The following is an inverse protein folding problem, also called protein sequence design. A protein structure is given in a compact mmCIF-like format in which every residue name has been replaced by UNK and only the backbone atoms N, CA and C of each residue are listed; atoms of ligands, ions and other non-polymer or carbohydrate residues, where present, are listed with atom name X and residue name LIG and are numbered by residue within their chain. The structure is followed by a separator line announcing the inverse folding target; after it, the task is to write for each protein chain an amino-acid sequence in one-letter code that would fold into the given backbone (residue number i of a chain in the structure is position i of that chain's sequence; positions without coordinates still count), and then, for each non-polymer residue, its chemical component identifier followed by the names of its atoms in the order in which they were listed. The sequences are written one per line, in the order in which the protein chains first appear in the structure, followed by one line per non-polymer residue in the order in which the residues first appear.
data_IF_317259610306
#
_entry.id   IF_317259610306
#
_cell.length_a   1.000
_cell.length_b   1.000
_cell.length_c   1.000
_cell.angle_alpha   90.00
_cell.angle_beta   90.00
_cell.angle_gamma   90.00
#
_symmetry.space_group_name_H-M   'P 1'
#
loop_
_entity.id
_entity.type
_entity.pdbx_description
1 polymer ?
#
# COMPACT_ATOMS: atom_id res chain seq x y z
N UNK A 1 -5.11 -27.19 21.90
CA UNK A 1 -4.38 -26.94 23.23
C UNK A 1 -3.40 -27.46 24.07
N UNK A 2 -2.93 -29.05 23.48
CA UNK A 2 -2.06 -29.40 24.09
C UNK A 2 -0.69 -28.90 23.94
N UNK A 3 -0.19 -28.13 22.38
CA UNK A 3 0.74 -27.46 21.61
C UNK A 3 1.32 -26.55 22.59
N UNK A 4 0.98 -25.66 23.19
CA UNK A 4 1.43 -24.10 23.87
C UNK A 4 2.09 -24.82 24.96
N UNK A 5 1.48 -25.81 25.68
CA UNK A 5 2.86 -26.07 27.11
C UNK A 5 3.99 -26.68 26.93
N UNK A 6 5.03 -26.57 25.29
CA UNK A 6 5.53 -27.04 25.55
C UNK A 6 6.76 -26.04 25.44
N UNK A 7 6.22 -24.79 25.05
CA UNK A 7 7.40 -23.58 24.46
C UNK A 7 8.30 -23.01 25.66
N UNK A 8 8.87 -22.51 25.39
CA UNK A 8 9.87 -22.04 26.53
C UNK A 8 9.20 -20.09 26.80
N UNK A 9 9.32 -20.39 27.83
CA UNK A 9 8.72 -18.57 28.71
C UNK A 9 8.94 -17.71 27.93
N UNK A 10 10.00 -17.52 27.21
CA UNK A 10 10.41 -16.61 25.94
C UNK A 10 9.49 -16.49 24.73
N UNK A 11 9.22 -17.52 24.57
CA UNK A 11 8.46 -17.62 23.10
C UNK A 11 6.73 -17.38 23.57
N UNK A 12 6.39 -18.01 24.80
CA UNK A 12 5.15 -17.84 25.26
C UNK A 12 4.76 -16.14 25.14
N UNK A 13 5.61 -15.60 26.09
CA UNK A 13 5.55 -14.03 26.18
C UNK A 13 5.24 -13.08 24.37
N UNK A 14 6.40 -14.01 23.93
CA UNK A 14 6.58 -13.26 22.62
C UNK A 14 5.00 -13.47 21.75
N UNK A 15 4.63 -14.53 21.65
CA UNK A 15 3.15 -14.80 21.15
C UNK A 15 2.30 -14.48 21.59
N UNK A 16 1.80 -13.83 23.07
CA UNK A 16 1.08 -13.46 23.83
C UNK A 16 1.24 -11.85 23.17
N UNK A 17 2.80 -11.17 23.45
CA UNK A 17 2.98 -9.68 22.90
C UNK A 17 1.99 -9.70 21.07
N UNK A 18 2.61 -11.13 20.41
CA UNK A 18 2.15 -10.14 18.73
C UNK A 18 0.98 -10.13 19.01
N UNK A 19 0.25 -11.57 19.60
CA UNK A 19 -1.37 -11.35 19.65
C UNK A 19 -2.19 -9.96 20.24
N UNK A 20 -1.80 -9.63 21.48
CA UNK A 20 -1.33 -8.19 21.74
C UNK A 20 -1.73 -6.70 21.23
N UNK A 21 -0.61 -6.86 20.01
CA UNK A 21 -0.17 -5.91 18.69
C UNK A 21 -0.92 -5.83 17.97
N UNK A 22 -1.96 -7.17 17.34
CA UNK A 22 -2.43 -7.49 15.91
C UNK A 22 -3.77 -6.94 16.27
N UNK A 23 -4.34 -5.69 16.49
CA UNK A 23 -5.16 -4.79 17.08
C UNK A 23 -6.37 -5.39 15.38
N UNK A 24 -7.42 -5.56 15.74
CA UNK A 24 -8.16 -6.05 14.19
C UNK A 24 -8.71 -4.29 13.72
N UNK A 25 -8.41 -3.98 12.91
CA UNK A 25 -8.83 -2.70 12.53
C UNK A 25 -9.19 -3.01 11.09
N UNK A 26 -10.65 -1.88 10.35
CA UNK A 26 -10.93 -2.34 9.10
C UNK A 26 -9.68 -1.78 8.17
N UNK A 27 -8.48 -0.70 8.65
CA UNK A 27 -7.78 -0.88 8.15
C UNK A 27 -6.30 -1.63 7.46
N UNK A 28 -6.59 -2.00 6.42
CA UNK A 28 -5.18 -3.27 6.55
C UNK A 28 -4.26 -2.74 6.36
N UNK A 29 -3.81 -1.47 6.08
CA UNK A 29 -2.05 -1.01 5.89
C UNK A 29 -1.82 -1.35 7.48
N UNK A 30 -2.74 -0.37 8.65
CA UNK A 30 -2.40 -0.61 9.80
C UNK A 30 -2.36 -1.61 10.69
N UNK A 31 -2.86 -2.70 10.48
CA UNK A 31 -3.07 -4.02 10.95
C UNK A 31 -1.95 -4.75 10.13
N UNK A 32 -1.61 -4.78 8.96
CA UNK A 32 -0.30 -5.20 8.15
C UNK A 32 1.13 -4.61 8.91
N UNK A 33 1.00 -3.28 8.90
CA UNK A 33 1.93 -2.42 9.79
C UNK A 33 2.32 -2.51 11.51
N UNK A 34 1.44 -3.01 12.07
CA UNK A 34 1.31 -3.67 13.42
C UNK A 34 1.96 -5.45 13.29
N UNK A 35 1.56 -6.19 12.32
CA UNK A 35 2.32 -7.74 12.50
C UNK A 35 4.29 -7.16 12.25
N UNK A 36 4.22 -6.29 11.64
CA UNK A 36 5.40 -6.40 10.64
C UNK A 36 6.40 -5.80 11.92
N UNK A 37 6.03 -4.78 12.89
CA UNK A 37 6.36 -4.32 14.16
C UNK A 37 6.81 -5.10 14.50
N UNK A 38 5.09 -5.84 15.37
CA UNK A 38 5.54 -7.32 16.25
C UNK A 38 6.21 -8.57 16.10
N UNK A 39 6.56 -8.88 14.33
CA UNK A 39 7.40 -9.99 14.18
C UNK A 39 8.79 -9.72 14.24
N UNK A 40 9.08 -7.98 14.28
CA UNK A 40 10.43 -7.87 14.11
C UNK A 40 10.91 -7.71 15.79
N UNK A 41 10.14 -7.60 16.66
CA UNK A 41 10.30 -7.21 17.98
C UNK A 41 10.62 -8.73 18.79
N UNK A 42 9.55 -9.44 18.44
CA UNK A 42 9.28 -10.28 19.42
C UNK A 42 9.31 -11.59 18.83
N UNK A 43 9.80 -11.93 17.45
CA UNK A 43 9.92 -13.00 16.87
C UNK A 43 11.07 -13.04 16.05
N UNK A 44 12.25 -12.38 16.66
CA UNK A 44 13.89 -12.55 15.85
C UNK A 44 14.40 -13.76 15.21
N UNK A 45 14.87 -13.90 13.93
CA UNK A 45 14.66 -14.45 13.25
C UNK A 45 13.52 -15.33 12.16
N UNK A 46 12.62 -14.98 12.47
CA UNK A 46 11.48 -15.89 11.84
C UNK A 46 11.31 -14.80 10.54
N UNK A 47 10.85 -15.89 9.70
CA UNK A 47 10.49 -15.30 8.10
C UNK A 47 9.20 -15.49 7.82
N UNK A 48 8.81 -14.34 7.58
CA UNK A 48 7.01 -14.30 7.49
C UNK A 48 7.01 -13.83 6.09
N UNK A 49 6.16 -14.04 5.33
CA UNK A 49 5.51 -13.07 4.52
C UNK A 49 3.83 -13.91 4.00
N UNK A 50 2.91 -13.04 3.46
CA UNK A 50 1.48 -13.06 2.86
C UNK A 50 1.65 -13.15 1.88
N UNK A 51 0.84 -14.06 1.03
CA UNK A 51 0.38 -14.22 -0.06
C UNK A 51 -1.03 -13.83 -0.32
N UNK A 52 -1.44 -13.37 -1.08
CA UNK A 52 -2.87 -13.23 -1.96
C UNK A 52 -3.19 -12.81 -2.89
N UNK A 53 -4.29 -13.19 -4.09
CA UNK A 53 -4.39 -12.75 -4.85
C UNK A 53 -4.75 -11.07 -5.11
N UNK A 54 -3.29 -10.38 -4.88
CA UNK A 54 -3.56 -8.83 -4.90
C UNK A 54 -2.89 -8.86 -6.41
N UNK A 55 -2.43 -7.59 -6.69
CA UNK A 55 -1.54 -7.32 -8.09
C UNK A 55 0.18 -7.21 -7.12
N UNK A 56 0.38 -7.40 -6.35
CA UNK A 56 1.43 -7.40 -5.75
C UNK A 56 2.55 -9.40 -5.09
N UNK A 57 1.19 -9.95 -5.33
CA UNK A 57 1.72 -11.26 -5.13
C UNK A 57 1.91 -11.88 -3.73
N UNK A 58 3.33 -11.76 -3.54
CA UNK A 58 4.09 -11.69 -2.56
C UNK A 58 4.45 -10.84 -1.59
N UNK A 59 3.60 -10.68 -0.33
CA UNK A 59 3.70 -9.41 0.65
C UNK A 59 4.78 -10.16 1.59
N UNK A 60 6.04 -9.18 1.66
CA UNK A 60 6.75 -9.15 2.65
C UNK A 60 6.41 -8.95 4.47
N UNK A 61 5.94 -10.08 4.85
CA UNK A 61 6.00 -9.63 6.73
C UNK A 61 7.14 -9.31 7.53
N UNK A 62 8.49 -9.69 7.00
CA UNK A 62 9.40 -9.56 7.37
C UNK A 62 10.96 -9.07 6.02
N UNK A 63 12.02 -8.05 6.85
CA UNK A 63 13.00 -7.32 6.30
C UNK A 63 13.36 -8.85 4.88
N UNK A 64 13.69 -9.79 5.47
CA UNK A 64 14.46 -10.82 4.53
C UNK A 64 13.54 -11.96 4.07
N UNK A 65 11.97 -11.78 3.84
CA UNK A 65 11.06 -12.83 3.54
C UNK A 65 10.86 -12.96 1.68
N UNK A 66 11.57 -12.18 1.31
CA UNK A 66 11.57 -11.70 -0.18
C UNK A 66 12.78 -12.97 -0.54
N UNK A 67 13.56 -12.75 -0.34
CA UNK A 67 14.89 -13.80 -0.37
C UNK A 67 14.61 -15.18 -0.18
N UNK A 68 13.80 -15.38 1.20
CA UNK A 68 13.57 -16.27 1.67
C UNK A 68 12.61 -17.48 1.17
N UNK A 69 11.45 -16.33 0.43
CA UNK A 69 10.44 -16.95 -0.52
C UNK A 69 10.62 -16.31 -2.02
N UNK A 70 11.54 -16.56 -2.59
CA UNK A 70 11.77 -15.79 -4.17
C UNK A 70 11.46 -17.14 -4.81
N UNK A 71 12.26 -17.97 -4.64
CA UNK A 71 11.11 -19.59 -5.34
C UNK A 71 10.05 -19.85 -5.14
N UNK A 72 8.83 -19.11 -4.75
CA UNK A 72 7.65 -19.20 -4.60
C UNK A 72 6.87 -18.55 -5.73
N UNK A 73 7.32 -17.36 -5.65
CA UNK A 73 7.51 -15.95 -6.25
C UNK A 73 6.44 -16.08 -8.09
N UNK A 74 7.26 -17.31 -8.67
CA UNK A 74 7.80 -17.78 -9.60
C UNK A 74 6.44 -18.49 -10.32
N UNK A 75 5.16 -19.11 -9.37
CA UNK A 75 4.85 -20.12 -9.88
C UNK A 75 3.26 -20.15 -9.48
N UNK A 76 2.47 -20.52 -10.90
CA UNK A 76 1.20 -20.42 -10.78
C UNK A 76 0.54 -21.44 -10.01
N UNK A 77 1.50 -22.27 -9.26
CA UNK A 77 1.29 -23.33 -8.57
C UNK A 77 0.69 -22.51 -7.12
N UNK A 78 0.97 -21.66 -6.68
CA UNK A 78 0.17 -21.41 -5.57
C UNK A 78 -1.29 -20.91 -5.38
N UNK A 79 -1.89 -21.08 -6.40
CA UNK A 79 -3.64 -21.07 -6.34
C UNK A 79 -3.84 -22.97 -6.68
N UNK A 80 -2.91 -23.85 -6.71
CA UNK A 80 -3.34 -25.34 -6.51
C UNK A 80 -3.29 -25.20 -5.14
N UNK A 81 -1.92 -24.41 -4.46
CA UNK A 81 -1.74 -25.12 -3.18
C UNK A 81 -2.54 -24.37 -1.69
N UNK A 82 -4.23 -23.83 -2.33
CA UNK A 82 -5.89 -23.58 -1.63
C UNK A 82 -5.88 -24.37 -0.74
N UNK A 83 -5.92 -25.65 -0.25
CA UNK A 83 -6.41 -26.36 0.92
C UNK A 83 -6.62 -25.87 2.15
N UNK A 84 -7.22 -26.21 2.93
CA UNK A 84 -7.61 -25.55 4.58
C UNK A 84 -6.43 -25.77 5.48
N UNK A 85 -6.66 -25.50 6.77
CA UNK A 85 -6.19 -24.39 7.39
C UNK A 85 -4.86 -25.50 8.36
N UNK A 86 -4.08 -25.85 7.35
CA UNK A 86 -2.91 -27.20 7.73
C UNK A 86 -2.32 -26.69 7.34
N UNK A 87 -1.59 -26.75 8.84
CA UNK A 87 -0.17 -26.18 8.74
C UNK A 87 0.98 -27.24 8.23
N UNK A 88 1.22 -26.93 7.01
CA UNK A 88 2.14 -28.00 5.96
C UNK A 88 3.77 -27.47 6.06
N UNK A 89 4.74 -28.23 5.80
CA UNK A 89 5.85 -27.68 5.31
C UNK A 89 5.84 -27.70 3.89
N UNK A 90 6.91 -26.81 3.20
CA UNK A 90 7.10 -26.00 1.91
C UNK A 90 8.28 -27.09 1.25
N UNK A 91 7.89 -28.26 0.34
CA UNK A 91 8.94 -28.50 -0.24
C UNK A 91 10.31 -28.10 -0.67
N UNK A 92 10.35 -26.96 -1.15
CA UNK A 92 11.04 -26.18 -1.90
C UNK A 92 12.06 -24.99 -0.99
N UNK A 93 11.56 -25.56 0.07
CA UNK A 93 12.21 -24.39 1.35
C UNK A 93 12.26 -25.21 2.19
N UNK A 94 13.41 -25.79 2.79
CA UNK A 94 14.07 -26.39 4.07
C UNK A 94 13.38 -25.53 5.10
N UNK A 95 12.71 -25.74 6.37
CA UNK A 95 12.23 -25.48 7.40
C UNK A 95 11.34 -24.06 7.30
N UNK A 96 10.76 -23.78 6.09
CA UNK A 96 9.77 -23.29 5.88
C UNK A 96 8.63 -24.18 5.93
N UNK A 97 7.04 -22.87 5.96
CA UNK A 97 6.03 -23.84 6.23
C UNK A 97 4.74 -23.06 6.40
N UNK A 98 3.38 -23.46 5.54
CA UNK A 98 2.86 -22.47 4.89
C UNK A 98 1.54 -22.81 5.77
N UNK A 99 0.16 -22.34 5.56
CA UNK A 99 -1.25 -21.95 6.35
C UNK A 99 -2.09 -21.22 5.77
N UNK A 100 -3.18 -21.94 5.38
CA UNK A 100 -4.62 -21.05 4.68
C UNK A 100 -4.72 -19.97 5.55
N UNK A 101 -4.95 -18.72 4.89
CA UNK A 101 -5.68 -17.28 4.98
C UNK A 101 -7.05 -17.61 5.39
N UNK A 102 -7.62 -18.28 6.18
CA UNK A 102 -9.13 -18.39 5.92
C UNK A 102 -9.94 -17.58 6.83
N UNK A 103 -11.47 -16.86 6.38
CA UNK A 103 -11.96 -15.59 6.79
C UNK A 103 -13.39 -16.76 5.90
N UNK A 104 -14.53 -16.78 7.19
CA UNK A 104 -15.87 -16.86 6.82
C UNK A 104 -16.09 -17.84 5.64
N UNK A 105 -14.97 -19.25 6.44
CA UNK A 105 -14.96 -20.63 5.60
C UNK A 105 -14.42 -20.59 4.37
N UNK A 106 -13.94 -19.47 3.84
CA UNK A 106 -13.14 -19.40 2.67
C UNK A 106 -11.74 -18.98 2.52
N UNK A 107 -10.86 -19.61 1.89
CA UNK A 107 -9.22 -19.23 1.88
C UNK A 107 -9.08 -18.05 0.98
N UNK A 108 -8.70 -17.01 1.24
CA UNK A 108 -7.85 -15.83 0.82
C UNK A 108 -6.35 -15.84 0.38
N UNK A 109 -5.54 -16.84 0.74
CA UNK A 109 -4.42 -16.53 0.51
C UNK A 109 -3.59 -17.78 1.55
N UNK A 110 -2.22 -17.88 1.66
CA UNK A 110 -1.29 -18.63 2.45
C UNK A 110 -0.65 -17.15 3.11
N UNK A 111 -0.06 -17.98 4.29
CA UNK A 111 0.89 -17.19 5.20
C UNK A 111 1.84 -18.16 5.11
N UNK A 112 3.25 -17.72 4.51
CA UNK A 112 4.05 -18.54 4.79
C UNK A 112 5.07 -17.94 5.68
N UNK A 113 5.83 -19.17 6.45
CA UNK A 113 6.79 -18.68 7.94
C UNK A 113 7.84 -19.79 7.69
N UNK A 114 8.92 -18.74 7.79
CA UNK A 114 10.45 -19.86 8.17
C UNK A 114 11.35 -19.73 9.18
N UNK A 115 11.62 -20.66 9.55
CA UNK A 115 12.33 -20.56 11.30
C UNK A 115 13.19 -21.72 11.94
N UNK A 116 13.58 -21.94 12.58
CA UNK A 116 14.55 -23.28 13.41
C UNK A 116 13.61 -24.11 13.78
N UNK A 117 12.78 -23.34 14.26
CA UNK A 117 11.40 -24.42 15.96
C UNK A 117 10.40 -24.84 14.85
N UNK A 118 9.85 -25.33 14.45
CA UNK A 118 8.69 -25.45 13.64
C UNK A 118 7.33 -25.51 14.91
N UNK A 119 7.45 -25.82 16.16
CA UNK A 119 6.65 -25.66 16.86
C UNK A 119 6.07 -24.55 17.09
N UNK A 120 7.18 -23.54 17.45
CA UNK A 120 7.33 -21.70 17.65
C UNK A 120 6.60 -21.18 16.41
N UNK A 121 6.82 -22.02 15.06
CA UNK A 121 6.39 -21.40 14.13
C UNK A 121 4.93 -21.82 13.26
N UNK A 122 4.68 -23.34 14.15
CA UNK A 122 3.30 -23.44 14.18
C UNK A 122 2.68 -22.13 14.96
N UNK A 123 2.69 -21.78 16.25
CA UNK A 123 2.02 -21.24 17.63
C UNK A 123 1.85 -19.87 16.33
N UNK A 124 3.03 -19.28 16.16
CA UNK A 124 3.04 -17.55 15.18
C UNK A 124 1.95 -17.92 14.40
N UNK A 125 2.13 -18.64 13.34
CA UNK A 125 1.42 -18.89 12.47
C UNK A 125 -0.04 -18.91 12.60
N UNK A 126 -0.94 -20.13 13.46
CA UNK A 126 -1.77 -19.83 13.83
C UNK A 126 -2.30 -18.41 14.26
N UNK A 127 -1.57 -17.42 14.96
CA UNK A 127 -2.03 -16.45 15.71
C UNK A 127 -1.97 -15.52 14.26
N UNK A 128 -1.05 -15.52 13.29
CA UNK A 128 -0.89 -14.92 12.45
C UNK A 128 -2.23 -14.99 11.08
N UNK A 129 -2.68 -16.28 11.20
CA UNK A 129 -3.30 -16.69 9.76
C UNK A 129 -4.79 -16.33 10.03
N UNK A 130 -5.63 -16.13 10.99
CA UNK A 130 -6.70 -15.62 11.16
C UNK A 130 -7.17 -14.12 11.13
N UNK A 131 -6.37 -13.17 11.81
CA UNK A 131 -6.19 -11.59 11.30
C UNK A 131 -5.95 -11.23 9.92
N UNK A 132 -4.41 -11.93 9.38
CA UNK A 132 -4.27 -11.46 7.76
C UNK A 132 -5.51 -12.10 7.29
N UNK A 133 -6.26 -12.96 7.80
CA UNK A 133 -7.21 -13.64 6.82
C UNK A 133 -8.10 -12.84 6.53
N UNK A 134 -8.54 -11.97 7.76
CA UNK A 134 -10.03 -11.08 7.54
C UNK A 134 -9.31 -9.92 7.31
N UNK A 135 -7.65 -9.86 7.31
CA UNK A 135 -7.50 -8.38 6.05
C UNK A 135 -7.66 -9.14 4.49
N UNK A 136 -7.40 -9.73 4.47
CA UNK A 136 -7.23 -10.35 2.76
C UNK A 136 -8.93 -10.45 2.50
N UNK A 137 -9.88 -11.07 3.56
CA UNK A 137 -10.93 -10.58 3.24
C UNK A 137 -11.64 -9.31 2.97
N UNK A 138 -11.39 -8.47 4.00
CA UNK A 138 -11.61 -7.34 4.12
C UNK A 138 -11.17 -6.70 2.66
N UNK A 139 -9.69 -6.67 2.19
CA UNK A 139 -9.49 -5.84 1.09
C UNK A 139 -10.23 -6.57 0.03
N UNK A 140 -10.40 -8.03 -0.76
CA UNK A 140 -11.67 -8.03 -1.23
C UNK A 140 -12.82 -7.66 -1.19
N UNK A 141 -13.31 -7.30 -0.28
CA UNK A 141 -14.63 -6.51 -0.52
C UNK A 141 -14.74 -5.32 -0.44
N UNK A 142 -13.75 -4.56 -0.08
CA UNK A 142 -13.59 -3.49 -0.47
C UNK A 142 -13.39 -3.24 -2.15
N UNK A 143 -12.60 -4.27 -2.85
CA UNK A 143 -12.15 -4.56 -4.01
C UNK A 143 -13.34 -4.51 -4.70
N UNK A 144 -14.58 -4.99 -4.36
CA UNK A 144 -15.56 -5.63 -4.50
C UNK A 144 -16.36 -4.46 -4.55
N UNK A 145 -17.00 -3.47 -3.87
CA UNK A 145 -17.20 -2.25 -3.44
C UNK A 145 -16.82 -0.99 -4.68
N UNK A 146 -15.69 -1.09 -4.41
CA UNK A 146 -14.57 0.18 -5.62
C UNK A 146 -15.19 -1.10 -7.21
N UNK A 147 -15.55 -1.66 -7.11
CA UNK A 147 -15.28 -1.77 -8.57
C UNK A 147 -17.44 -1.17 -9.01
N UNK A 148 -17.62 -1.55 -8.16
CA UNK A 148 -19.58 -1.07 -8.31
C UNK A 148 -19.61 0.01 -7.96
N UNK A 149 -18.41 0.96 -7.15
CA UNK A 149 -18.47 2.15 -6.83
C UNK A 149 -17.47 3.48 -7.91
N UNK A 150 -17.95 4.89 -8.47
CA UNK A 150 -16.99 5.43 -8.96
C UNK A 150 -15.83 6.38 -7.88
N UNK A 151 -16.48 6.13 -6.83
CA UNK A 151 -15.82 7.10 -5.51
C UNK A 151 -15.06 6.14 -4.77
N UNK A 152 -13.93 6.18 -3.99
CA UNK A 152 -13.39 5.95 -2.12
C UNK A 152 -14.43 6.54 -1.55
N UNK A 153 -14.90 6.09 -0.58
CA UNK A 153 -15.83 6.26 0.61
C UNK A 153 -15.39 6.78 1.84
N UNK A 154 -14.22 6.71 1.98
CA UNK A 154 -13.44 7.36 2.96
C UNK A 154 -12.54 8.76 2.87
N UNK A 155 -12.15 8.98 0.96
CA UNK A 155 -12.18 10.22 1.15
C UNK A 155 -12.92 11.67 -0.13
N UNK A 156 -13.61 10.11 -0.58
CA UNK A 156 -15.11 10.50 -1.72
C UNK A 156 -14.15 11.14 -2.50
N UNK A 157 -13.24 10.88 -3.15
CA UNK A 157 -12.08 10.83 -4.36
C UNK A 157 -12.60 9.94 -5.27
N UNK A 158 -12.66 10.13 -6.54
CA UNK A 158 -12.42 8.58 -7.16
C UNK A 158 -11.63 7.84 -6.92
N UNK A 159 -11.94 6.38 -7.42
CA UNK A 159 -11.61 5.63 -6.79
C UNK A 159 -10.16 4.64 -8.04
N UNK A 160 -9.30 3.92 -7.58
CA UNK A 160 -8.14 3.64 -9.00
C UNK A 160 -8.87 2.72 -9.77
N UNK A 161 -9.90 1.50 -9.63
CA UNK A 161 -10.76 1.27 -10.69
C UNK A 161 -11.19 2.31 -11.73
N UNK A 162 -11.83 3.58 -11.43
CA UNK A 162 -12.34 4.25 -12.34
C UNK A 162 -11.62 4.98 -12.87
N UNK A 163 -11.02 5.21 -12.39
CA UNK A 163 -9.42 5.94 -12.91
C UNK A 163 -9.03 5.35 -14.08
N UNK A 164 -8.69 3.97 -13.71
CA UNK A 164 -7.91 3.58 -14.79
C UNK A 164 -8.50 2.68 -16.18
N UNK A 165 -9.94 3.05 -15.95
CA UNK A 165 -11.01 3.02 -17.12
C UNK A 165 -11.23 3.94 -17.74
N UNK A 166 -11.35 5.17 -17.17
CA UNK A 166 -11.63 6.53 -17.82
C UNK A 166 -9.91 7.09 -18.64
N UNK A 167 -9.16 6.98 -17.46
CA UNK A 167 -8.17 7.66 -17.97
C UNK A 167 -7.31 6.94 -19.50
N UNK A 168 -7.13 5.92 -19.79
CA UNK A 168 -7.07 5.19 -21.11
C UNK A 168 -7.87 5.93 -22.17
N UNK A 169 -9.08 6.07 -21.89
CA UNK A 169 -9.73 6.75 -22.81
C UNK A 169 -9.21 8.49 -23.12
N UNK A 170 -9.31 9.03 -22.09
CA UNK A 170 -8.65 10.28 -21.89
C UNK A 170 -7.31 10.42 -22.76
N UNK A 171 -6.39 9.89 -22.52
CA UNK A 171 -4.66 9.66 -22.89
C UNK A 171 -5.58 9.73 -24.75
N UNK A 172 -6.08 8.76 -24.81
CA UNK A 172 -6.52 8.69 -26.50
C UNK A 172 -6.90 10.21 -27.00
N UNK A 173 -7.82 10.63 -26.35
CA UNK A 173 -8.19 11.93 -26.45
C UNK A 173 -7.24 13.17 -26.38
N UNK A 174 -6.41 13.24 -25.84
CA UNK A 174 -5.18 14.02 -25.51
C UNK A 174 -4.47 13.67 -26.98
N UNK A 175 -3.97 12.59 -27.18
CA UNK A 175 -3.05 12.04 -28.56
C UNK A 175 -4.00 12.67 -30.10
N UNK A 176 -5.16 12.62 -29.84
CA UNK A 176 -6.02 13.18 -30.90
C UNK A 176 -6.48 14.85 -31.11
N UNK A 177 -6.54 15.33 -29.93
CA UNK A 177 -6.49 16.90 -29.72
C UNK A 177 -5.05 17.83 -29.66
N UNK A 178 -4.27 16.86 -29.56
CA UNK A 178 -2.56 17.64 -29.34
C UNK A 178 -2.78 18.33 -28.13
N UNK A 179 -3.74 17.88 -27.42
CA UNK A 179 -3.62 18.59 -26.26
C UNK A 179 -2.35 18.04 -25.07
N UNK A 180 -2.01 19.06 -23.83
CA UNK A 180 -1.09 18.32 -22.77
C UNK A 180 -1.69 18.13 -21.70
N UNK A 181 -1.45 17.17 -20.96
CA UNK A 181 -1.64 16.70 -19.47
C UNK A 181 -0.82 16.34 -18.58
N UNK A 182 -0.99 16.78 -17.32
CA UNK A 182 -0.28 15.89 -16.70
C UNK A 182 -0.69 15.59 -15.41
N UNK A 183 0.01 14.18 -14.91
CA UNK A 183 -0.30 13.62 -14.11
C UNK A 183 1.16 13.48 -12.93
N UNK A 184 0.48 13.56 -11.37
CA UNK A 184 1.07 13.56 -10.51
C UNK A 184 0.42 12.48 -9.12
N UNK A 185 1.51 12.26 -8.82
CA UNK A 185 1.29 10.70 -7.70
C UNK A 185 1.43 11.78 -6.07
N UNK A 186 1.09 11.66 -5.03
CA UNK A 186 1.33 12.60 -4.05
C UNK A 186 1.59 11.61 -2.66
N UNK A 187 2.22 11.15 -2.09
CA UNK A 187 2.65 10.40 -1.35
C UNK A 187 2.39 11.13 -0.11
N UNK A 188 2.18 10.79 1.38
CA UNK A 188 2.26 11.04 2.35
C UNK A 188 2.99 10.09 2.83
N UNK A 189 4.29 10.67 3.25
CA UNK A 189 5.44 9.65 3.10
C UNK A 189 5.63 9.15 4.50
N UNK A 190 5.06 9.64 5.59
CA UNK A 190 5.28 9.21 7.10
C UNK A 190 3.67 9.04 7.48
N UNK A 191 2.54 9.06 6.93
CA UNK A 191 1.55 9.00 7.43
C UNK A 191 1.01 7.76 8.01
N UNK A 192 1.37 6.52 7.10
CA UNK A 192 1.47 5.22 7.74
C UNK A 192 2.19 5.07 9.03
N UNK A 193 3.38 5.39 9.28
CA UNK A 193 3.94 5.68 10.50
C UNK A 193 3.06 6.25 11.71
N UNK A 194 2.81 7.39 11.07
CA UNK A 194 1.78 8.15 11.84
C UNK A 194 0.62 7.57 12.19
N UNK A 195 -0.17 6.85 11.23
CA UNK A 195 -1.24 6.46 11.74
C UNK A 195 -1.70 5.21 12.80
N UNK A 196 -0.09 4.88 13.36
CA UNK A 196 0.13 4.07 13.88
C UNK A 196 0.05 3.48 15.02
N UNK A 197 0.88 5.31 15.43
CA UNK A 197 0.77 5.90 16.94
C UNK A 197 -0.43 6.79 17.56
N UNK A 198 -1.93 6.42 16.70
CA UNK A 198 -3.19 7.33 17.24
C UNK A 198 -4.18 5.94 16.64
N UNK A 199 -5.06 6.24 17.70
CA UNK A 199 -7.06 5.46 16.77
C UNK A 199 -6.92 5.57 15.63
N UNK A 200 -7.42 4.09 15.13
CA UNK A 200 -7.85 3.96 13.70
C UNK A 200 -8.92 4.69 13.09
N UNK A 201 -10.16 5.33 13.87
CA UNK A 201 -10.74 6.33 13.57
C UNK A 201 -10.12 7.68 13.49
N UNK A 202 -9.05 8.06 14.51
CA UNK A 202 -8.60 8.90 14.40
C UNK A 202 -7.89 9.10 12.95
N UNK A 203 -6.95 8.33 12.44
CA UNK A 203 -6.19 8.20 11.28
C UNK A 203 -7.09 8.33 10.20
N UNK A 204 -8.09 7.59 10.02
CA UNK A 204 -9.18 7.80 8.92
C UNK A 204 -9.93 9.58 9.18
N UNK A 205 -9.98 10.12 10.04
CA UNK A 205 -10.74 11.32 9.81
C UNK A 205 -9.74 12.35 9.91
N UNK A 206 -8.43 11.67 9.70
CA UNK A 206 -7.43 12.98 9.25
C UNK A 206 -7.09 12.78 7.97
N UNK A 207 -7.28 11.64 7.52
CA UNK A 207 -6.86 11.11 5.98
C UNK A 207 -8.29 11.38 5.12
N UNK A 208 -9.48 11.33 5.77
CA UNK A 208 -10.66 12.01 4.88
C UNK A 208 -10.95 13.56 4.80
N UNK A 209 -10.01 14.11 5.76
CA UNK A 209 -9.85 15.41 5.72
C UNK A 209 -8.58 16.07 4.97
N UNK A 210 -7.85 15.12 4.32
CA UNK A 210 -6.97 15.31 3.28
C UNK A 210 -7.82 15.25 2.32
N UNK A 211 -8.89 14.21 1.92
CA UNK A 211 -9.58 14.47 0.65
C UNK A 211 -10.46 15.55 0.53
N UNK A 212 -10.62 16.05 1.40
CA UNK A 212 -11.70 17.45 1.47
C UNK A 212 -10.81 18.48 0.60
N UNK A 213 -9.43 18.34 1.43
CA UNK A 213 -8.46 19.81 1.17
C UNK A 213 -8.17 19.71 -0.30
N UNK A 214 -8.30 18.54 -0.93
CA UNK A 214 -8.18 18.17 -2.74
C UNK A 214 -9.01 18.62 -2.96
N UNK A 215 -10.55 18.54 -2.85
CA UNK A 215 -11.47 19.20 -3.68
C UNK A 215 -11.84 21.01 -3.48
N UNK A 216 -10.39 21.42 -2.62
CA UNK A 216 -10.71 22.60 -2.47
C UNK A 216 -9.68 23.18 -3.32
N UNK A 217 -8.72 22.57 -3.82
CA UNK A 217 -7.48 23.20 -4.55
C UNK A 217 -7.53 22.73 -6.22
N UNK A 218 -8.48 21.36 -6.28
CA UNK A 218 -8.55 21.29 -7.75
C UNK A 218 -9.78 21.90 -8.43
N UNK A 219 -9.88 21.86 -9.91
CA UNK A 219 -10.66 22.41 -10.62
C UNK A 219 -11.70 21.23 -10.92
N UNK A 220 -13.18 21.06 -11.18
CA UNK A 220 -13.98 20.61 -11.16
C UNK A 220 -13.64 19.53 -12.99
N UNK A 221 -12.40 19.80 -13.90
CA UNK A 221 -11.99 19.28 -14.68
C UNK A 221 -10.82 18.09 -14.42
N UNK A 222 -10.48 18.58 -13.36
CA UNK A 222 -8.61 17.71 -12.53
C UNK A 222 -10.07 16.75 -11.97
N UNK A 223 -8.93 15.42 -12.07
CA UNK A 223 -9.28 14.32 -11.42
C UNK A 223 -8.31 14.16 -10.31
N UNK A 224 -8.98 13.91 -9.57
CA UNK A 224 -8.40 13.24 -7.69
C UNK A 224 -8.61 11.89 -7.50
N UNK A 225 -8.06 10.87 -7.04
CA UNK A 225 -8.19 9.74 -6.88
C UNK A 225 -7.37 9.43 -5.56
N UNK A 226 -8.16 8.36 -4.88
CA UNK A 226 -7.52 7.77 -3.95
C UNK A 226 -6.49 6.31 -4.28
N UNK A 227 -5.22 6.76 -5.12
CA UNK A 227 -4.33 5.79 -5.52
C UNK A 227 -4.09 4.39 -5.23
N UNK A 228 -3.57 4.55 -3.61
CA UNK A 228 -3.00 3.28 -3.11
C UNK A 228 -2.94 3.65 -1.85
N UNK A 229 -2.98 3.02 -0.73
CA UNK A 229 -2.98 3.54 0.35
C UNK A 229 -3.26 4.08 0.78
N UNK A 230 -2.01 5.54 1.33
CA UNK A 230 -2.21 7.00 1.63
C UNK A 230 -1.58 7.46 0.30
N UNK A 231 -1.84 6.96 -0.78
CA UNK A 231 -1.31 7.97 -1.81
C UNK A 231 -2.64 8.69 -2.61
N UNK A 232 -2.10 9.47 -3.42
CA UNK A 232 -3.48 10.39 -3.96
C UNK A 232 -2.47 10.57 -5.39
N UNK A 233 -3.49 10.44 -6.14
CA UNK A 233 -2.94 10.62 -7.80
C UNK A 233 -3.89 11.38 -8.76
N UNK A 234 -3.40 12.67 -9.00
CA UNK A 234 -3.83 14.20 -9.88
C UNK A 234 -4.03 14.25 -11.02
N UNK A 235 -4.85 14.02 -11.94
CA UNK A 235 -4.55 14.16 -13.59
C UNK A 235 -5.09 15.59 -13.80
N UNK A 236 -4.32 16.50 -14.58
CA UNK A 236 -5.14 17.98 -14.67
C UNK A 236 -4.96 17.99 -16.48
N UNK A 237 -6.18 17.72 -16.96
CA UNK A 237 -5.81 17.92 -18.45
C UNK A 237 -5.88 19.37 -18.61
N UNK A 238 -5.27 19.45 -19.96
CA UNK A 238 -4.74 21.25 -20.92
C UNK A 238 -3.77 21.50 -19.55
N UNK A 239 -2.93 20.96 -19.11
CA UNK A 239 -2.47 21.25 -18.03
C UNK A 239 -0.46 21.29 -17.98
N UNK A 240 0.31 22.24 -18.60
CA UNK A 240 1.67 21.46 -18.25
C UNK A 240 2.25 21.18 -16.57
N UNK A 241 3.27 20.23 -16.93
CA UNK A 241 4.02 20.06 -15.14
C UNK A 241 4.36 20.93 -14.59
N UNK A 242 4.31 22.45 -15.07
CA UNK A 242 4.78 23.66 -13.91
C UNK A 242 3.52 23.79 -13.36
N UNK A 243 2.74 23.86 -14.22
CA UNK A 243 0.99 24.19 -13.67
C UNK A 243 0.77 23.65 -12.81
N UNK A 244 1.10 22.08 -12.55
CA UNK A 244 0.67 20.92 -11.83
C UNK A 244 1.19 21.79 -10.66
N UNK A 245 2.73 21.64 -10.60
CA UNK A 245 2.95 21.57 -9.32
C UNK A 245 2.38 22.87 -8.93
N UNK A 246 2.48 23.93 -8.93
CA UNK A 246 1.35 25.07 -8.22
C UNK A 246 0.01 24.62 -7.69
N UNK A 247 -0.57 23.89 -8.34
CA UNK A 247 -1.20 23.05 -7.63
C UNK A 247 -1.37 22.36 -6.91
N UNK A 248 -0.66 21.50 -6.30
CA UNK A 248 0.24 21.08 -6.03
C UNK A 248 0.47 21.33 -4.21
N UNK A 249 1.64 22.85 -4.57
CA UNK A 249 1.71 23.68 -3.93
C UNK A 249 0.82 24.06 -2.70
N UNK A 250 -0.34 24.62 -3.66
CA UNK A 250 -1.79 24.69 -2.90
C UNK A 250 -2.43 23.42 -1.78
N UNK A 251 -2.06 22.29 -2.97
CA UNK A 251 -2.71 21.43 -2.11
C UNK A 251 -1.64 20.86 -0.18
N UNK A 252 -0.68 20.74 -0.51
CA UNK A 252 0.54 20.92 0.48
C UNK A 252 0.47 21.55 1.78
N UNK A 253 0.17 22.68 1.21
CA UNK A 253 -0.04 23.86 2.25
C UNK A 253 -1.34 23.52 2.93
N UNK A 254 -2.26 22.89 2.08
CA UNK A 254 -3.73 22.54 3.11
C UNK A 254 -3.57 21.46 3.66
N UNK A 255 -2.80 20.14 3.34
CA UNK A 255 -2.30 18.87 4.14
C UNK A 255 -1.65 19.85 5.63
N UNK A 256 -0.67 20.49 4.93
CA UNK A 256 0.13 21.19 6.28
C UNK A 256 -1.22 21.82 7.69
N UNK A 257 -2.58 22.51 6.93
CA UNK A 257 -3.24 23.22 8.27
C UNK A 257 -3.92 21.71 9.32
N UNK A 258 -4.19 20.88 8.28
CA UNK A 258 -4.68 19.40 8.81
C UNK A 258 -3.65 19.15 9.74
N UNK A 259 -2.61 18.48 9.73
CA UNK A 259 -1.44 18.19 10.45
C UNK A 259 -0.33 18.62 9.67
N UNK A 260 0.50 19.08 10.95
CA UNK A 260 1.87 20.16 10.37
C UNK A 260 2.89 18.64 10.29
N UNK A 261 2.79 17.45 11.11
CA UNK A 261 3.68 16.82 10.94
C UNK A 261 3.37 15.74 9.67
N UNK A 262 2.59 16.57 8.76
CA UNK A 262 2.50 15.50 7.56
C UNK A 262 3.29 15.92 6.40
N UNK A 263 4.44 14.94 5.66
CA UNK A 263 5.06 14.81 4.84
C UNK A 263 4.73 14.58 3.61
N UNK A 264 4.04 15.83 2.99
CA UNK A 264 3.32 15.49 1.26
C UNK A 264 4.91 15.54 0.46
N UNK A 265 4.63 14.49 -0.48
CA UNK A 265 5.65 14.20 -1.32
C UNK A 265 5.31 14.08 -2.57
N UNK A 266 5.82 14.78 -3.43
CA UNK A 266 4.80 14.40 -5.08
C UNK A 266 5.84 13.83 -6.34
N UNK A 267 5.20 13.83 -7.28
CA UNK A 267 5.97 13.10 -8.44
C UNK A 267 5.32 13.47 -9.78
N UNK A 268 5.73 14.45 -10.48
CA UNK A 268 4.58 14.86 -11.79
C UNK A 268 5.46 14.62 -12.94
N UNK A 269 3.88 14.12 -13.74
CA UNK A 269 5.07 13.85 -15.15
C UNK A 269 3.99 14.29 -15.99
N UNK A 270 3.82 14.43 -17.54
CA UNK A 270 3.61 15.10 -18.54
C UNK A 270 3.23 14.56 -19.64
N UNK A 271 2.03 14.31 -20.62
CA UNK A 271 2.16 13.96 -21.69
C UNK A 271 2.99 14.40 -22.66
N UNK A 272 3.80 15.54 -22.46
CA UNK A 272 4.97 15.92 -23.47
C UNK A 272 5.96 14.64 -23.14
N UNK A 273 6.38 14.08 -22.40
CA UNK A 273 7.04 12.99 -22.03
C UNK A 273 7.10 11.46 -22.57
N UNK A 274 5.54 11.36 -22.29
CA UNK A 274 4.70 9.56 -23.07
C UNK A 274 3.43 9.83 -22.71
N UNK A 275 2.50 9.66 -24.14
CA UNK A 275 1.23 9.42 -24.11
C UNK A 275 0.29 8.08 -23.99
N UNK A 276 1.75 7.35 -23.17
CA UNK A 276 1.47 5.87 -22.08
C UNK A 276 0.45 5.64 -20.80
N UNK A 277 -0.71 5.65 -21.06
CA UNK A 277 -0.96 5.81 -19.53
C UNK A 277 0.06 5.13 -18.17
N UNK A 278 0.25 4.20 -19.08
CA UNK A 278 1.22 3.14 -17.62
C UNK A 278 2.47 3.88 -17.29
N UNK A 279 2.94 4.53 -18.71
CA UNK A 279 4.29 5.33 -18.74
C UNK A 279 4.05 6.42 -17.82
N UNK A 280 3.07 7.43 -17.57
CA UNK A 280 2.84 8.74 -16.70
C UNK A 280 2.62 8.21 -16.01
N UNK A 281 1.89 7.36 -15.43
CA UNK A 281 2.31 7.08 -13.70
C UNK A 281 3.50 6.21 -13.49
N UNK A 282 3.86 5.67 -14.13
CA UNK A 282 5.52 5.07 -13.47
C UNK A 282 6.22 5.95 -13.61
N UNK A 283 6.35 7.22 -14.21
CA UNK A 283 7.40 8.37 -14.07
C UNK A 283 6.88 9.41 -12.89
N UNK A 284 5.68 9.30 -12.86
CA UNK A 284 5.27 10.12 -11.67
C UNK A 284 5.87 9.02 -10.01
N UNK A 285 5.66 8.22 -10.28
CA UNK A 285 6.26 7.18 -9.04
C UNK A 285 7.38 7.61 -8.48
N UNK A 286 8.39 6.65 -9.89
CA UNK A 286 10.14 7.39 -10.13
C UNK A 286 10.03 8.47 -9.40
N UNK A 287 9.70 9.43 -9.70
CA UNK A 287 9.71 11.17 -9.27
C UNK A 287 9.75 11.15 -7.54
N UNK A 288 8.55 10.49 -6.99
CA UNK A 288 8.49 10.32 -5.89
C UNK A 288 9.82 9.60 -5.06
N UNK A 289 10.23 8.50 -5.56
CA UNK A 289 11.52 8.01 -5.29
C UNK A 289 12.79 9.10 -5.67
N UNK A 290 12.57 10.13 -6.61
CA UNK A 290 13.62 11.08 -6.93
C UNK A 290 13.73 11.82 -5.82
N UNK A 291 12.62 12.25 -5.28
CA UNK A 291 12.37 13.44 -4.47
C UNK A 291 12.83 13.18 -2.83
N UNK A 292 12.25 11.73 -2.55
CA UNK A 292 12.87 10.69 -0.88
C UNK A 292 14.59 11.13 -1.08
N UNK A 293 15.26 11.09 -2.16
CA UNK A 293 16.37 10.59 -2.34
C UNK A 293 17.21 11.94 -2.02
N UNK A 294 16.73 13.16 -2.53
CA UNK A 294 16.43 14.87 -2.54
C UNK A 294 17.27 15.23 -1.31
N UNK A 295 16.20 14.39 -0.41
CA UNK A 295 16.31 15.55 0.96
C UNK A 295 14.66 14.73 1.80
N UNK A 296 13.87 14.40 1.05
CA UNK A 296 13.02 13.68 1.16
C UNK A 296 11.55 14.15 1.89
N UNK A 297 11.86 15.72 2.56
CA UNK A 297 10.76 16.33 3.17
C UNK A 297 10.00 16.76 2.32
N UNK A 298 8.62 16.99 1.86
CA UNK A 298 7.43 18.09 1.49
C UNK A 298 8.27 19.02 0.22
N UNK A 299 8.65 17.47 -1.03
CA UNK A 299 9.44 17.47 -2.02
C UNK A 299 8.94 17.60 -3.35
N UNK A 300 8.14 18.39 -4.30
CA UNK A 300 7.70 17.95 -5.83
C UNK A 300 8.82 17.73 -6.97
N UNK A 301 9.05 16.54 -7.35
CA UNK A 301 9.82 16.57 -8.40
C UNK A 301 9.06 16.66 -9.80
N UNK A 302 9.49 16.96 -10.49
CA UNK A 302 9.48 17.36 -11.81
C UNK A 302 10.22 17.23 -13.36
N UNK A 303 10.17 17.25 -14.37
CA UNK A 303 10.52 17.46 -15.85
C UNK A 303 10.51 18.85 -16.36
N UNK A 304 11.29 19.78 -16.47
CA UNK A 304 10.87 21.08 -17.54
C UNK A 304 10.93 20.46 -19.20
N UNK A 305 10.58 20.95 -19.71
CA UNK A 305 9.92 20.71 -21.24
C UNK A 305 11.69 20.13 -22.05
N UNK A 306 12.80 21.25 -21.28
CA UNK A 306 14.09 20.62 -21.54
C UNK A 306 14.50 19.28 -21.33
N UNK A 307 13.74 18.46 -20.02
CA UNK A 307 14.65 16.82 -19.83
C UNK A 307 15.18 17.15 -18.54
N UNK A 308 15.28 18.43 -18.04
CA UNK A 308 15.88 18.77 -16.87
C UNK A 308 14.93 18.68 -15.66
N UNK A 309 15.32 17.77 -14.56
CA UNK A 309 14.87 17.31 -13.24
C UNK A 309 14.82 18.99 -12.49
N UNK A 310 13.26 19.12 -12.07
CA UNK A 310 13.52 20.15 -10.92
C UNK A 310 12.91 19.82 -9.49
N UNK A 311 13.27 20.94 -8.88
CA UNK A 311 13.07 20.00 -6.92
C UNK A 311 12.25 21.37 -6.39
N UNK A 312 10.73 21.07 -6.54
CA UNK A 312 10.70 22.28 -5.35
C UNK A 312 10.43 21.95 -3.76
N UNK A 313 11.26 22.61 -2.84
CA UNK A 313 11.60 22.47 -1.45
C UNK A 313 10.74 22.79 -0.85
N UNK A 314 9.82 24.12 -0.98
CA UNK A 314 9.61 25.23 -0.13
C UNK A 314 7.88 24.76 0.11
N UNK A 315 7.20 23.94 0.12
CA UNK A 315 5.96 23.40 0.42
C UNK A 315 5.49 23.06 2.22
#
# INVERSE_FOLDING_TARGET
METLTQLPAEQLQGLVAIGRKIAPSTNWEYTYGSIKDALREQAPGVQAAAWWPAPEGLVPLTPDAEKTFEALTSTKEIEDYLPEHDFQPVAEIPGAFRVGLVANRQNYGLLLVSGQDPEYLQSIARILATPIGLIAHAYKLEEEVNKRTSTDKMTGLWNRVYFNERFREECERLVRSKETGSVAIVALDNFAALARTMAPEEANKIFAQVGQAVRQVVRQTDWAVRWDGYDLLFYFPSTSAEAAVEVLKRFAKRVLTISPALEPLAGVSSTIETTSPRALVQLATRRIELARKDGGRRVICYATPGGGMQFYREV
#
